data_IF_245655190080
#
_entry.id   IF_245655190080
#
_cell.length_a   1.000
_cell.length_b   1.000
_cell.length_c   1.000
_cell.angle_alpha   90.00
_cell.angle_beta   90.00
_cell.angle_gamma   90.00
#
_symmetry.space_group_name_H-M   'P 1'
#
loop_
_entity.id
_entity.type
_entity.pdbx_description
1 polymer ?
#
# COMPACT_ATOMS: atom_id res chain seq x y z
N UNK A 1 -1.20 -12.71 0.96
CA UNK A 1 -0.46 -11.30 1.40
C UNK A 1 0.37 -10.55 0.71
N UNK A 2 0.74 -9.16 1.07
CA UNK A 2 2.30 -8.99 0.56
C UNK A 2 2.98 -7.84 1.76
N UNK A 3 4.03 -7.61 1.54
CA UNK A 3 4.73 -6.74 2.21
C UNK A 3 5.84 -6.47 1.76
N UNK A 4 6.39 -4.82 1.64
CA UNK A 4 7.07 -4.44 0.44
C UNK A 4 8.02 -3.23 1.29
N UNK A 5 9.37 -3.53 1.06
CA UNK A 5 10.35 -1.96 1.51
C UNK A 5 10.39 -1.29 0.42
N UNK A 6 11.64 -0.43 0.20
CA UNK A 6 12.05 0.46 -0.86
C UNK A 6 12.69 -0.52 -2.05
N UNK A 7 13.10 -2.02 -1.86
CA UNK A 7 13.97 -2.61 -2.95
C UNK A 7 12.97 -3.53 -2.99
N UNK A 8 12.71 -3.86 -2.91
CA UNK A 8 12.28 -5.59 -2.52
C UNK A 8 10.12 -5.42 -2.34
N UNK A 9 9.40 -6.32 -3.22
CA UNK A 9 7.75 -6.79 -2.41
C UNK A 9 7.91 -8.31 -2.33
N UNK A 10 7.65 -8.79 -0.97
CA UNK A 10 7.58 -10.05 -1.11
C UNK A 10 5.80 -10.22 -1.47
N UNK A 11 5.37 -11.33 -2.07
CA UNK A 11 4.16 -11.78 -1.73
C UNK A 11 3.68 -13.14 -1.93
N UNK A 12 2.98 -13.24 -1.07
CA UNK A 12 2.01 -15.09 -0.76
C UNK A 12 0.93 -14.85 -1.07
N UNK A 13 0.83 -16.40 -1.73
CA UNK A 13 -0.58 -16.77 -1.89
C UNK A 13 -0.59 -18.04 -1.11
N UNK A 14 -1.96 -18.65 -1.01
CA UNK A 14 -2.25 -19.92 -0.18
C UNK A 14 -2.54 -20.83 -2.14
N UNK A 15 -2.35 -19.89 -3.01
CA UNK A 15 -3.10 -20.36 -4.94
C UNK A 15 -1.61 -20.06 -5.22
N UNK A 16 -1.07 -21.27 -6.04
CA UNK A 16 0.08 -21.22 -6.74
C UNK A 16 -0.19 -19.74 -8.14
N UNK A 17 0.32 -18.70 -8.17
CA UNK A 17 0.11 -18.00 -9.33
C UNK A 17 1.16 -18.11 -10.45
N UNK A 18 0.28 -18.53 -11.07
CA UNK A 18 0.73 -19.03 -12.32
C UNK A 18 1.04 -17.79 -13.62
N UNK A 19 0.69 -16.65 -13.44
CA UNK A 19 1.03 -15.45 -14.26
C UNK A 19 1.83 -14.04 -14.06
N UNK A 20 2.68 -14.43 -13.06
CA UNK A 20 3.31 -13.19 -12.58
C UNK A 20 3.98 -11.73 -13.28
N UNK A 21 3.81 -12.45 -14.75
CA UNK A 21 4.34 -11.25 -15.85
C UNK A 21 2.89 -10.30 -15.66
N UNK A 22 1.31 -10.99 -15.46
CA UNK A 22 0.45 -10.20 -15.96
C UNK A 22 0.12 -9.35 -14.53
N UNK A 23 0.87 -9.43 -13.36
CA UNK A 23 0.60 -8.59 -11.96
C UNK A 23 1.39 -7.05 -12.98
N UNK A 24 2.14 -7.40 -13.03
CA UNK A 24 3.13 -5.58 -13.70
C UNK A 24 2.69 -5.06 -14.86
N UNK A 25 1.30 -4.99 -15.27
CA UNK A 25 1.33 -4.41 -16.65
C UNK A 25 0.16 -2.86 -16.52
N UNK A 26 0.81 -1.98 -17.16
CA UNK A 26 0.01 -0.70 -17.46
C UNK A 26 -1.35 -0.86 -17.36
N UNK A 27 -2.09 -1.75 -17.90
CA UNK A 27 -2.92 -1.67 -18.53
C UNK A 27 -4.13 -2.32 -16.92
N UNK A 28 -3.48 -2.87 -16.42
CA UNK A 28 -3.76 -3.00 -14.50
C UNK A 28 -4.24 -2.27 -13.72
N UNK A 29 -3.07 -1.56 -14.08
CA UNK A 29 -3.14 0.25 -13.02
C UNK A 29 -4.45 0.78 -14.06
N UNK A 30 -4.19 1.08 -15.25
CA UNK A 30 -5.23 2.39 -15.82
C UNK A 30 -6.68 1.53 -14.96
N UNK A 31 -6.99 0.19 -15.10
CA UNK A 31 -8.10 -0.62 -15.17
C UNK A 31 -8.46 -0.38 -13.82
N UNK A 32 -7.75 -1.14 -12.67
CA UNK A 32 -7.95 -0.85 -11.53
C UNK A 32 -8.10 0.37 -10.19
N UNK A 33 -7.01 1.37 -10.75
CA UNK A 33 -7.07 2.29 -10.08
C UNK A 33 -8.08 2.86 -9.03
N UNK A 34 -9.19 3.26 -9.96
CA UNK A 34 -10.32 4.15 -10.13
C UNK A 34 -11.38 3.21 -9.31
N UNK A 35 -11.15 1.93 -9.09
CA UNK A 35 -11.62 0.72 -8.33
C UNK A 35 -11.23 0.85 -6.86
N UNK A 36 -9.93 0.58 -7.38
CA UNK A 36 -8.72 0.56 -5.53
C UNK A 36 -9.19 1.84 -5.37
N UNK A 37 -9.28 2.77 -5.68
CA UNK A 37 -9.47 4.47 -5.12
C UNK A 37 -10.80 4.48 -4.42
N UNK A 38 -11.83 3.66 -5.15
CA UNK A 38 -12.96 4.03 -4.35
C UNK A 38 -13.24 3.07 -3.16
N UNK A 39 -12.89 1.50 -3.17
CA UNK A 39 -12.88 0.53 -2.36
C UNK A 39 -12.07 1.28 -0.62
N UNK A 40 -10.76 2.31 -1.22
CA UNK A 40 -9.95 2.49 0.27
C UNK A 40 -10.25 3.82 0.55
N UNK A 41 -10.61 3.87 1.40
CA UNK A 41 -10.48 4.78 2.54
C UNK A 41 -9.41 6.36 2.55
N UNK A 42 -8.79 5.93 1.32
CA UNK A 42 -7.53 7.25 1.29
C UNK A 42 -8.41 8.34 0.65
N UNK A 43 -9.66 8.56 -0.22
CA UNK A 43 -10.17 9.58 -0.89
C UNK A 43 -11.17 10.23 -0.06
N UNK A 44 -11.53 9.26 0.88
CA UNK A 44 -12.68 9.76 2.27
C UNK A 44 -11.35 10.27 3.16
N UNK A 45 -10.74 9.94 3.25
CA UNK A 45 -9.42 11.34 4.09
C UNK A 45 -9.56 12.25 3.83
N UNK A 46 -8.84 12.75 2.50
CA UNK A 46 -8.09 13.19 1.47
C UNK A 46 -9.54 14.38 1.48
N UNK A 47 -10.37 13.79 1.19
CA UNK A 47 -12.21 14.85 1.21
C UNK A 47 -12.40 15.47 2.60
N UNK A 48 -12.27 15.11 3.89
CA UNK A 48 -12.29 15.03 4.94
C UNK A 48 -11.18 16.47 5.22
N UNK A 49 -10.17 16.21 4.80
CA UNK A 49 -9.04 17.71 5.38
C UNK A 49 -9.67 18.73 4.16
N UNK A 50 -9.68 18.17 2.50
CA UNK A 50 -10.53 19.46 1.62
C UNK A 50 -11.64 19.45 2.27
N UNK A 51 -12.44 19.09 3.13
CA UNK A 51 -13.90 19.92 3.73
C UNK A 51 -13.24 20.83 4.69
N UNK A 52 -12.39 20.82 5.38
CA UNK A 52 -11.91 21.66 6.78
C UNK A 52 -11.09 22.79 6.05
N UNK A 53 -10.22 22.53 5.08
CA UNK A 53 -9.62 23.47 4.55
C UNK A 53 -10.66 24.17 3.92
N UNK A 54 -11.49 23.94 2.65
CA UNK A 54 -12.82 24.85 2.42
C UNK A 54 -13.52 25.00 3.39
N UNK A 55 -13.98 25.30 4.37
CA UNK A 55 -14.69 25.19 5.90
C UNK A 55 -16.14 24.45 5.55
N UNK A 56 -16.39 23.74 4.84
CA UNK A 56 -17.82 23.02 4.49
C UNK A 56 -17.69 22.30 5.82
N UNK A 57 -16.60 21.73 7.03
CA UNK A 57 -16.89 21.04 7.92
C UNK A 57 -16.51 22.18 8.68
N UNK A 58 -16.88 22.67 9.72
CA UNK A 58 -16.07 23.34 11.01
C UNK A 58 -15.82 22.42 11.90
N UNK A 59 -14.78 22.41 12.36
CA UNK A 59 -13.80 22.07 13.58
C UNK A 59 -14.13 22.38 14.95
N UNK A 60 -14.14 23.82 15.09
CA UNK A 60 -14.32 24.59 16.00
C UNK A 60 -15.42 25.43 15.94
N UNK A 61 -16.42 25.66 16.71
CA UNK A 61 -17.39 26.38 16.87
C UNK A 61 -17.36 27.55 18.47
N UNK A 62 -17.74 28.61 18.50
CA UNK A 62 -17.59 29.43 19.45
C UNK A 62 -17.83 28.63 20.53
N UNK A 63 -16.84 28.80 21.62
CA UNK A 63 -16.96 27.45 22.58
C UNK A 63 -17.40 26.44 23.06
N UNK A 64 -17.08 25.86 21.81
CA UNK A 64 -17.36 24.00 21.39
C UNK A 64 -16.10 23.38 20.19
N UNK A 65 -15.33 22.64 20.55
CA UNK A 65 -14.54 22.42 19.41
C UNK A 65 -15.36 20.04 19.32
N UNK A 66 -15.26 20.23 17.96
CA UNK A 66 -16.05 19.09 17.57
C UNK A 66 -14.70 18.15 18.25
N UNK A 67 -15.65 16.79 18.30
CA UNK A 67 -14.68 15.67 18.50
C UNK A 67 -13.92 14.80 16.89
N UNK A 68 -12.67 14.31 16.93
CA UNK A 68 -12.75 13.78 15.86
C UNK A 68 -13.77 12.61 15.48
N UNK A 69 -14.82 11.91 16.09
CA UNK A 69 -15.51 11.31 15.92
C UNK A 69 -16.37 11.85 15.08
N UNK A 70 -16.99 12.96 15.92
CA UNK A 70 -18.37 14.09 14.88
C UNK A 70 -17.36 14.45 13.92
N UNK A 71 -16.65 14.93 13.73
CA UNK A 71 -15.81 15.60 11.97
C UNK A 71 -15.56 13.88 11.53
N UNK A 72 -15.39 12.98 11.58
CA UNK A 72 -15.19 12.11 10.77
C UNK A 72 -17.02 11.48 10.26
N UNK A 73 -17.95 11.24 10.99
CA UNK A 73 -19.22 11.15 10.82
C UNK A 73 -19.56 12.35 9.81
N UNK A 74 -19.39 13.54 9.98
CA UNK A 74 -20.07 14.81 9.25
C UNK A 74 -19.08 14.55 7.93
N UNK A 75 -18.18 13.99 7.77
CA UNK A 75 -17.36 14.01 6.40
C UNK A 75 -17.99 12.95 5.82
N UNK A 76 -18.15 12.21 6.30
CA UNK A 76 -18.73 11.01 5.71
C UNK A 76 -19.89 10.77 5.28
N UNK A 77 -20.65 11.77 5.46
CA UNK A 77 -22.25 11.82 5.55
C UNK A 77 -22.18 12.67 4.44
N UNK A 78 -21.08 13.84 4.43
CA UNK A 78 -21.48 14.86 3.19
C UNK A 78 -20.44 14.56 2.11
N UNK A 79 -19.82 13.32 1.93
CA UNK A 79 -19.37 12.36 0.97
C UNK A 79 -19.99 11.85 0.78
N UNK A 80 -20.68 11.14 0.97
CA UNK A 80 -21.97 10.11 0.62
C UNK A 80 -23.42 10.55 -0.25
N UNK A 81 -22.82 12.21 0.28
CA UNK A 81 -24.40 12.54 -0.16
C UNK A 81 -23.90 13.42 -1.70
N UNK A 82 -22.52 14.19 -1.33
CA UNK A 82 -22.08 14.91 -2.42
C UNK A 82 -21.56 13.67 -3.93
N UNK A 83 -21.41 12.57 -3.75
CA UNK A 83 -21.11 11.49 -4.54
C UNK A 83 -22.29 11.10 -5.15
N UNK A 84 -23.13 10.95 -4.64
CA UNK A 84 -24.81 10.67 -5.08
C UNK A 84 -25.68 11.98 -5.91
N UNK A 85 -25.37 13.03 -5.30
CA UNK A 85 -26.01 14.25 -5.75
C UNK A 85 -25.47 14.79 -6.86
N UNK A 86 -24.09 14.86 -6.28
CA UNK A 86 -23.06 15.58 -7.28
C UNK A 86 -21.72 15.19 -7.55
N UNK A 87 -21.78 14.14 -8.39
CA UNK A 87 -20.56 13.62 -8.35
C UNK A 87 -19.59 14.02 -9.30
N UNK A 88 -19.47 15.29 -10.00
CA UNK A 88 -18.47 16.49 -10.50
C UNK A 88 -18.16 17.38 -9.29
N UNK A 89 -18.63 17.34 -8.28
CA UNK A 89 -18.16 18.54 -6.86
C UNK A 89 -16.52 18.52 -6.97
N UNK A 90 -16.32 20.13 -6.87
CA UNK A 90 -15.14 20.42 -6.99
C UNK A 90 -14.52 19.46 -5.82
N UNK A 91 -14.75 19.82 -4.62
CA UNK A 91 -14.04 18.73 -3.40
C UNK A 91 -13.83 17.25 -3.92
N UNK A 92 -14.76 16.37 -4.06
CA UNK A 92 -14.54 15.19 -4.97
C UNK A 92 -13.18 15.00 -5.98
N UNK A 93 -13.71 15.84 -6.78
CA UNK A 93 -12.52 15.62 -7.74
C UNK A 93 -11.08 16.11 -7.57
N UNK A 94 -11.08 17.46 -6.10
CA UNK A 94 -9.19 17.55 -5.65
C UNK A 94 -9.61 16.46 -4.58
N UNK A 95 -9.66 15.86 -3.57
CA UNK A 95 -9.62 15.06 -3.23
C UNK A 95 -9.42 13.44 -4.13
N UNK A 96 -9.94 13.13 -4.93
CA UNK A 96 -9.36 12.12 -6.08
C UNK A 96 -7.92 12.78 -6.44
N UNK A 97 -7.81 13.53 -7.46
CA UNK A 97 -6.60 13.80 -7.77
C UNK A 97 -5.54 13.98 -6.51
N UNK A 98 -5.98 14.79 -5.22
CA UNK A 98 -4.69 14.28 -4.13
C UNK A 98 -4.40 13.12 -3.89
N UNK A 99 -5.20 12.31 -4.16
CA UNK A 99 -5.10 10.42 -3.87
C UNK A 99 -3.87 10.10 -4.97
N UNK A 100 -4.32 10.21 -6.37
CA UNK A 100 -3.41 10.18 -6.96
C UNK A 100 -2.03 10.51 -6.81
N UNK A 101 -1.83 11.89 -6.58
CA UNK A 101 -0.61 12.62 -6.69
C UNK A 101 -0.22 12.20 -5.68
N UNK A 102 -0.62 12.70 -4.61
CA UNK A 102 0.21 12.51 -3.16
C UNK A 102 0.90 11.34 -2.15
N UNK A 103 -0.61 10.27 -2.61
CA UNK A 103 -0.61 9.23 -1.75
C UNK A 103 -0.19 7.72 -2.28
N UNK A 104 -0.11 7.80 -3.86
CA UNK A 104 0.06 6.64 -4.72
C UNK A 104 1.20 6.90 -6.02
N UNK A 105 1.39 8.59 -6.10
CA UNK A 105 2.75 8.90 -7.05
C UNK A 105 2.58 8.30 -8.63
N UNK A 106 1.34 7.97 -8.88
CA UNK A 106 0.91 7.46 -9.89
C UNK A 106 1.98 7.78 -11.36
N UNK A 107 1.94 8.71 -11.37
CA UNK A 107 2.89 9.21 -12.49
C UNK A 107 4.27 8.60 -12.57
N UNK A 108 5.10 8.77 -11.65
CA UNK A 108 6.08 7.72 -11.24
C UNK A 108 5.83 6.00 -11.29
N UNK A 109 4.94 5.62 -10.61
CA UNK A 109 4.23 3.77 -10.73
C UNK A 109 4.27 3.89 -12.07
N UNK A 110 3.56 4.72 -13.12
CA UNK A 110 3.28 4.53 -14.57
C UNK A 110 4.60 4.34 -15.08
N UNK A 111 5.29 5.29 -15.23
CA UNK A 111 6.77 5.41 -15.37
C UNK A 111 7.46 3.96 -15.33
N UNK A 112 7.54 3.45 -13.97
CA UNK A 112 8.30 2.11 -13.61
C UNK A 112 7.63 1.17 -14.71
N UNK A 113 6.40 1.29 -14.75
CA UNK A 113 5.46 -0.13 -15.17
C UNK A 113 5.81 0.04 -16.75
N UNK A 114 5.98 1.23 -17.25
CA UNK A 114 6.61 1.16 -18.79
C UNK A 114 7.77 0.88 -18.95
N UNK A 115 8.80 1.74 -17.84
CA UNK A 115 10.00 1.01 -18.04
C UNK A 115 10.31 -0.95 -17.71
N UNK A 116 9.57 -1.47 -17.22
CA UNK A 116 9.39 -2.93 -16.79
C UNK A 116 8.65 -3.36 -17.85
N UNK A 117 8.00 -3.03 -18.83
CA UNK A 117 7.50 -3.36 -20.03
C UNK A 117 8.40 -4.52 -20.88
N UNK A 118 8.44 -5.63 -20.73
CA UNK A 118 9.47 -6.82 -21.64
C UNK A 118 10.58 -6.97 -20.72
N UNK A 119 10.85 -6.84 -19.86
CA UNK A 119 12.42 -6.44 -18.92
C UNK A 119 12.32 -7.20 -18.10
N UNK A 120 11.01 -8.44 -17.47
CA UNK A 120 10.83 -8.60 -16.34
C UNK A 120 11.71 -10.17 -16.79
N UNK A 121 12.34 -10.50 -15.78
CA UNK A 121 13.45 -11.58 -15.51
C UNK A 121 12.66 -12.37 -14.37
N UNK A 122 12.11 -13.97 -14.59
CA UNK A 122 11.47 -14.68 -14.20
C UNK A 122 12.70 -15.51 -13.19
N UNK A 123 12.84 -15.47 -12.17
CA UNK A 123 14.02 -17.10 -11.92
C UNK A 123 13.33 -17.40 -10.74
N UNK A 124 13.20 -19.11 -10.80
CA UNK A 124 13.03 -19.86 -9.71
C UNK A 124 14.03 -20.26 -8.91
N UNK A 125 13.93 -20.18 -7.57
CA UNK A 125 14.60 -19.88 -6.46
C UNK A 125 14.14 -21.59 -5.71
N UNK A 126 15.46 -22.03 -5.18
CA UNK A 126 15.72 -23.15 -4.31
C UNK A 126 15.72 -22.61 -3.27
N UNK A 127 16.03 -21.32 -2.66
CA UNK A 127 15.41 -20.75 -1.07
C UNK A 127 15.36 -19.60 -1.37
N UNK A 128 15.33 -19.13 0.00
CA UNK A 128 15.01 -17.32 -0.20
C UNK A 128 15.69 -16.27 -0.89
N UNK A 129 15.29 -15.64 -1.54
CA UNK A 129 15.70 -14.17 -2.07
C UNK A 129 16.37 -13.61 -1.22
N UNK A 130 18.08 -13.16 -1.38
CA UNK A 130 18.30 -12.02 -0.21
C UNK A 130 18.01 -11.18 -0.09
N UNK A 131 17.43 -10.49 -1.01
CA UNK A 131 16.59 -9.52 -0.99
C UNK A 131 15.25 -9.62 -0.17
N UNK A 132 14.77 -10.68 0.03
CA UNK A 132 13.49 -10.93 0.77
C UNK A 132 13.92 -11.24 2.34
N UNK A 133 15.33 -11.43 2.32
CA UNK A 133 15.35 -11.85 3.95
C UNK A 133 15.04 -10.49 4.85
N UNK A 134 15.42 -9.26 4.72
CA UNK A 134 14.99 -8.46 5.50
C UNK A 134 13.29 -7.99 6.15
N UNK A 135 12.84 -8.44 5.00
CA UNK A 135 11.24 -8.22 4.88
C UNK A 135 10.85 -9.65 5.64
N UNK A 136 11.41 -10.54 5.28
CA UNK A 136 10.91 -12.16 6.22
C UNK A 136 11.27 -11.81 7.43
N UNK A 137 11.97 -11.45 7.66
CA UNK A 137 12.49 -11.29 9.54
C UNK A 137 11.64 -9.76 9.93
N UNK A 138 11.39 -9.39 9.52
CA UNK A 138 10.21 -8.15 9.90
C UNK A 138 8.91 -8.33 10.38
N UNK A 139 8.77 -9.50 8.76
CA UNK A 139 6.93 -10.16 9.48
C UNK A 139 7.27 -11.20 10.39
N UNK A 140 8.13 -11.98 10.62
CA UNK A 140 8.09 -12.67 11.52
C UNK A 140 8.52 -11.98 12.91
N UNK A 141 9.05 -11.13 13.33
CA UNK A 141 9.60 -10.27 14.63
C UNK A 141 8.38 -9.77 14.75
N UNK A 142 7.32 -9.06 14.16
CA UNK A 142 5.41 -8.84 14.58
C UNK A 142 5.14 -10.05 14.90
N UNK A 143 5.43 -10.98 14.25
CA UNK A 143 4.24 -12.25 14.56
C UNK A 143 5.12 -12.51 16.35
N UNK A 144 6.78 -12.62 16.24
CA UNK A 144 7.05 -13.18 17.56
C UNK A 144 6.53 -12.42 18.87
N UNK A 145 6.47 -11.06 18.30
CA UNK A 145 5.68 -10.19 19.52
C UNK A 145 5.23 -10.33 20.56
N UNK A 146 3.87 -11.10 19.69
CA UNK A 146 2.83 -11.95 20.23
C UNK A 146 2.90 -13.26 20.74
N UNK A 147 4.15 -14.00 20.52
CA UNK A 147 4.15 -15.48 21.54
C UNK A 147 5.66 -15.70 21.97
N UNK A 148 5.93 -15.91 22.92
CA UNK A 148 7.21 -16.15 23.50
C UNK A 148 8.06 -16.74 22.81
N UNK A 149 9.22 -16.92 22.17
CA UNK A 149 9.68 -17.13 20.79
C UNK A 149 10.72 -17.71 21.00
N UNK A 150 10.87 -18.80 20.43
CA UNK A 150 12.05 -19.83 20.66
C UNK A 150 13.08 -18.73 19.73
N UNK A 151 14.21 -18.34 20.41
CA UNK A 151 15.39 -18.17 20.00
C UNK A 151 16.19 -18.93 18.88
N UNK A 152 15.88 -20.10 18.72
CA UNK A 152 16.37 -20.80 17.76
C UNK A 152 15.52 -20.63 16.39
N UNK A 153 14.61 -20.11 16.33
CA UNK A 153 13.81 -20.29 15.04
C UNK A 153 14.93 -18.83 14.57
N UNK A 154 15.38 -17.69 14.92
CA UNK A 154 15.86 -16.80 14.63
C UNK A 154 17.54 -16.73 14.41
N UNK A 155 18.16 -17.57 15.14
CA UNK A 155 19.20 -18.68 14.44
C UNK A 155 19.35 -19.48 13.42
N UNK A 156 18.66 -20.20 13.34
CA UNK A 156 18.23 -21.00 12.46
C UNK A 156 18.17 -20.18 10.86
N UNK A 157 17.02 -19.44 10.66
CA UNK A 157 17.17 -18.25 9.87
C UNK A 157 18.51 -17.68 8.80
N UNK A 158 19.14 -17.21 10.80
CA UNK A 158 20.16 -16.08 10.46
C UNK A 158 21.59 -17.03 9.85
N UNK A 159 21.62 -17.77 10.18
CA UNK A 159 22.58 -18.99 9.90
C UNK A 159 22.29 -19.40 7.94
N UNK A 160 20.85 -19.67 7.95
CA UNK A 160 20.65 -20.39 6.68
C UNK A 160 21.20 -19.07 5.77
N UNK A 161 20.58 -17.87 5.76
CA UNK A 161 21.13 -16.72 5.24
C UNK A 161 22.54 -16.19 5.01
N UNK A 162 23.17 -16.59 6.43
CA UNK A 162 24.73 -16.34 6.30
C UNK A 162 25.77 -17.69 5.23
N UNK A 163 24.74 -18.72 5.16
CA UNK A 163 25.34 -20.02 4.56
C UNK A 163 25.30 -19.06 2.91
N UNK A 164 24.14 -18.66 2.77
CA UNK A 164 23.22 -18.25 1.14
C UNK A 164 24.42 -16.98 0.64
N UNK A 165 24.57 -15.96 1.44
CA UNK A 165 25.40 -14.89 1.54
C UNK A 165 26.92 -15.25 1.31
N UNK A 166 27.36 -16.21 1.98
CA UNK A 166 28.66 -17.24 1.53
C UNK A 166 29.25 -18.02 0.46
N UNK A 167 28.20 -18.25 -0.21
CA UNK A 167 28.12 -18.70 -1.60
C UNK A 167 28.06 -18.17 -2.69
N UNK A 168 27.20 -16.39 -2.32
CA UNK A 168 27.30 -15.93 -3.69
C UNK A 168 28.23 -15.10 -3.54
N UNK A 169 29.44 -14.84 -2.97
CA UNK A 169 30.86 -14.01 -2.66
C UNK A 169 32.28 -15.00 -3.44
N UNK A 170 31.63 -16.73 -3.62
CA UNK A 170 32.21 -17.44 -4.10
C UNK A 170 32.59 -17.09 -5.59
N UNK A 171 31.34 -17.01 -6.25
CA UNK A 171 31.24 -17.10 -7.66
C UNK A 171 31.33 -15.59 -8.47
#
# INVERSE_FOLDING_TARGET
GFVANDYAIVLWSLKEVKEIKTILNLGLLDKHLDNYLEETSIVKRLFRDNAIISCLIERRLPGMEKTGKQVLFSSDLIYTVLKKNEPNHILLKSSYEDAKKNMIDYDRLREILKKIDKKIILKKLTSISPLAVPIILEINRENLSKKETDEYILEDLENEILKEANVLSIN
#
